data_IF_905427278570
#
_entry.id   IF_905427278570
#
_cell.length_a   1.000
_cell.length_b   1.000
_cell.length_c   1.000
_cell.angle_alpha   90.00
_cell.angle_beta   90.00
_cell.angle_gamma   90.00
#
_symmetry.space_group_name_H-M   'P 1'
#
loop_
_entity.id
_entity.type
_entity.pdbx_description
1 polymer ?
#
# COMPACT_ATOMS: atom_id res chain seq x y z
N UNK A 1 10.13 -19.09 1.19
CA UNK A 1 9.57 -17.76 2.29
C UNK A 1 10.21 -17.04 1.48
N UNK A 2 11.58 -16.90 0.45
CA UNK A 2 11.82 -15.61 0.30
C UNK A 2 11.40 -14.68 -0.83
N UNK A 3 10.28 -15.59 -1.44
CA UNK A 3 9.29 -14.31 -2.71
C UNK A 3 8.69 -13.61 -1.33
N UNK A 4 7.81 -14.26 -0.25
CA UNK A 4 6.94 -12.93 0.69
C UNK A 4 8.01 -12.23 1.05
N UNK A 5 8.90 -12.48 2.01
CA UNK A 5 9.96 -11.61 2.54
C UNK A 5 10.16 -10.22 1.17
N UNK A 6 10.63 -11.12 0.26
CA UNK A 6 10.97 -9.88 -1.06
C UNK A 6 9.70 -8.82 -1.13
N UNK A 7 8.38 -9.45 -1.20
CA UNK A 7 7.55 -8.54 -1.67
C UNK A 7 7.41 -7.69 -0.84
N UNK A 8 7.06 -8.15 0.31
CA UNK A 8 7.19 -7.38 2.00
C UNK A 8 7.90 -6.04 2.02
N UNK A 9 9.52 -6.49 1.57
CA UNK A 9 10.15 -5.47 1.87
C UNK A 9 10.16 -4.29 0.52
N UNK A 10 9.53 -4.77 -0.78
CA UNK A 10 9.58 -3.12 -1.74
C UNK A 10 8.30 -2.88 -1.45
N UNK A 11 7.21 -3.45 -0.66
CA UNK A 11 6.50 -3.20 -0.33
C UNK A 11 6.18 -1.53 0.43
N UNK A 12 6.92 -2.41 1.65
CA UNK A 12 7.21 -1.37 2.45
C UNK A 12 8.09 0.11 2.23
N UNK A 13 9.19 -0.54 1.08
CA UNK A 13 9.86 0.44 0.52
C UNK A 13 8.89 1.71 -0.26
N UNK A 14 8.11 1.25 -0.78
CA UNK A 14 6.85 2.07 -1.83
C UNK A 14 6.21 3.07 -0.65
N UNK A 15 5.37 2.26 0.46
CA UNK A 15 4.94 2.67 1.54
C UNK A 15 5.26 3.60 1.83
N UNK A 16 6.74 3.63 2.65
CA UNK A 16 7.46 4.58 3.18
C UNK A 16 7.91 5.38 2.52
N UNK A 17 8.11 5.26 1.22
CA UNK A 17 8.26 6.63 -0.09
C UNK A 17 7.34 7.31 -0.08
N UNK A 18 5.78 6.78 -0.11
CA UNK A 18 4.95 7.43 -0.27
C UNK A 18 4.51 7.94 0.31
N UNK A 19 4.27 7.62 1.51
CA UNK A 19 3.45 7.94 3.39
C UNK A 19 4.23 9.09 3.74
N UNK A 20 5.37 9.38 3.39
CA UNK A 20 7.27 10.68 3.70
C UNK A 20 6.57 11.19 3.11
N UNK A 21 6.30 11.48 1.84
CA UNK A 21 5.86 12.35 0.62
C UNK A 21 4.50 13.24 1.30
N UNK A 22 3.71 12.14 1.02
CA UNK A 22 2.00 12.65 1.74
C UNK A 22 2.18 13.65 3.09
N UNK A 23 3.08 13.00 3.82
CA UNK A 23 3.37 13.69 5.54
C UNK A 23 3.88 14.62 5.84
N UNK A 24 4.88 14.96 4.55
CA UNK A 24 5.43 16.34 4.48
C UNK A 24 5.13 17.30 3.41
N UNK A 25 4.59 16.98 2.56
CA UNK A 25 3.93 17.82 1.37
C UNK A 25 2.63 17.32 0.45
N UNK A 26 1.49 17.25 1.05
CA UNK A 26 0.67 16.42 0.35
C UNK A 26 -0.36 17.37 -0.92
N UNK A 27 0.36 19.20 -0.31
CA UNK A 27 -0.80 19.53 -1.42
C UNK A 27 0.29 20.07 -2.68
N UNK A 28 1.42 19.61 -2.73
CA UNK A 28 2.60 19.19 -4.24
C UNK A 28 2.62 18.01 -4.19
N UNK A 29 1.76 16.81 -3.75
CA UNK A 29 2.16 15.41 -4.16
C UNK A 29 0.28 15.66 -4.89
N UNK A 30 -0.78 15.76 -3.83
CA UNK A 30 -2.48 15.85 -4.05
C UNK A 30 -2.21 16.65 -5.63
N UNK A 31 -1.81 18.06 -5.29
CA UNK A 31 -2.38 19.42 -6.30
C UNK A 31 -1.38 19.38 -7.57
N UNK A 32 0.13 19.41 -7.44
CA UNK A 32 0.91 19.21 -8.27
C UNK A 32 1.10 18.53 -8.94
N UNK A 33 1.43 17.33 -8.43
CA UNK A 33 1.93 16.17 -9.48
C UNK A 33 0.53 15.78 -9.82
N UNK A 34 -0.12 15.41 -9.06
CA UNK A 34 -1.92 14.56 -9.73
C UNK A 34 -3.00 15.22 -10.01
N UNK A 35 -3.25 16.51 -9.91
CA UNK A 35 -3.87 17.63 -10.49
C UNK A 35 -5.26 17.14 -9.81
N UNK A 36 -5.43 16.69 -8.54
CA UNK A 36 -6.50 16.91 -7.21
C UNK A 36 -6.97 18.41 -7.11
N UNK A 37 -8.14 18.53 -6.85
CA UNK A 37 -9.07 19.59 -6.16
C UNK A 37 -7.80 19.86 -5.05
N UNK A 38 -7.94 21.12 -4.06
CA UNK A 38 -6.91 21.64 -3.56
C UNK A 38 -7.96 21.55 -2.07
N UNK A 39 -7.67 20.27 -1.18
CA UNK A 39 -8.54 20.39 -0.29
C UNK A 39 -8.22 21.16 0.78
N UNK A 40 -9.92 21.81 1.64
CA UNK A 40 -9.50 23.28 3.01
C UNK A 40 -8.70 22.48 4.04
N UNK A 41 -8.33 21.19 4.25
CA UNK A 41 -7.61 20.79 5.09
C UNK A 41 -7.37 19.71 4.82
N UNK A 42 -5.92 19.59 5.07
CA UNK A 42 -5.03 18.32 4.76
C UNK A 42 -4.10 17.62 5.46
N UNK A 43 -5.16 18.18 7.18
CA UNK A 43 -3.88 17.12 8.17
C UNK A 43 -4.64 16.39 8.64
N UNK A 44 -5.79 15.52 7.93
CA UNK A 44 -5.82 14.15 7.58
C UNK A 44 -5.31 13.17 6.75
N UNK A 45 -4.66 14.20 5.98
CA UNK A 45 -3.88 13.31 4.50
C UNK A 45 -2.19 13.03 5.19
N UNK A 46 -1.72 14.51 6.24
CA UNK A 46 -0.87 13.51 6.37
C UNK A 46 -0.58 12.80 7.52
N UNK A 47 -1.66 12.68 8.39
CA UNK A 47 -1.63 11.74 9.13
C UNK A 47 -1.80 10.80 8.77
N UNK A 48 -2.59 10.32 7.34
CA UNK A 48 -2.59 8.72 6.68
C UNK A 48 -1.14 8.50 6.08
N UNK A 49 -0.62 9.29 5.58
CA UNK A 49 1.05 9.54 5.34
C UNK A 49 1.74 9.01 6.31
N UNK A 50 1.66 9.47 7.87
CA UNK A 50 2.40 8.91 8.76
C UNK A 50 2.06 7.39 9.48
N UNK A 51 0.57 7.11 9.37
CA UNK A 51 0.03 5.34 9.22
C UNK A 51 0.74 4.89 8.33
N UNK A 52 0.94 5.15 7.11
CA UNK A 52 1.58 4.71 5.82
C UNK A 52 2.71 4.15 6.29
N UNK A 53 3.98 5.19 6.41
CA UNK A 53 5.37 5.09 7.02
C UNK A 53 5.43 3.78 8.47
N UNK A 54 4.65 4.16 9.15
CA UNK A 54 4.41 3.49 10.58
C UNK A 54 3.56 2.01 9.81
N UNK A 55 3.09 1.49 8.70
CA UNK A 55 2.83 0.39 8.33
C UNK A 55 3.81 -0.53 7.61
N UNK A 56 4.74 0.58 6.76
CA UNK A 56 5.80 0.06 6.31
C UNK A 56 6.86 -0.12 7.07
N UNK A 57 7.11 0.39 8.55
CA UNK A 57 8.29 -0.31 9.18
C UNK A 57 7.47 -1.65 10.24
N UNK A 58 6.12 -2.16 10.09
CA UNK A 58 5.42 -2.86 10.62
C UNK A 58 6.15 -3.99 9.32
N UNK A 59 5.89 -3.84 8.13
CA UNK A 59 5.75 -4.82 6.77
C UNK A 59 7.08 -4.87 6.86
N UNK A 60 8.49 -4.49 7.32
CA UNK A 60 10.02 -4.59 7.51
C UNK A 60 10.30 -5.51 8.93
N UNK A 61 9.84 -5.29 10.29
CA UNK A 61 9.74 -6.19 11.06
C UNK A 61 9.62 -7.31 11.07
N UNK A 62 7.82 -7.62 10.35
CA UNK A 62 7.39 -9.08 9.79
C UNK A 62 8.21 -9.92 8.44
N UNK A 63 8.64 -9.25 7.36
CA UNK A 63 9.44 -9.41 6.70
C UNK A 63 11.02 -10.01 7.04
N UNK A 64 11.99 -9.62 8.21
CA UNK A 64 12.49 -10.02 9.64
C UNK A 64 12.19 -10.87 10.09
N UNK A 65 11.04 -11.45 10.45
CA UNK A 65 10.63 -12.61 11.57
C UNK A 65 9.86 -13.14 10.68
N UNK A 66 9.79 -13.45 9.56
CA UNK A 66 8.79 -13.64 8.58
C UNK A 66 8.76 -15.39 9.21
N UNK A 67 9.37 -16.54 9.82
CA UNK A 67 9.33 -17.68 10.27
C UNK A 67 8.32 -17.85 11.19
N UNK A 68 8.27 -16.71 12.01
CA UNK A 68 7.39 -16.75 13.42
C UNK A 68 5.89 -16.25 12.70
N UNK A 69 5.95 -15.10 12.32
CA UNK A 69 5.19 -14.00 11.83
C UNK A 69 4.52 -13.93 10.44
N UNK A 70 4.73 -14.75 9.95
CA UNK A 70 3.84 -15.25 7.96
C UNK A 70 2.74 -15.05 8.07
N UNK A 71 1.57 -15.16 9.29
CA UNK A 71 0.30 -15.24 9.33
C UNK A 71 0.30 -14.04 9.28
N UNK A 72 0.89 -13.24 9.82
CA UNK A 72 0.84 -11.14 10.29
C UNK A 72 0.81 -10.91 8.26
N UNK A 73 1.57 -11.30 7.76
CA UNK A 73 1.63 -11.01 5.99
C UNK A 73 -0.17 -11.17 5.55
N UNK A 74 -1.23 -11.34 6.13
CA UNK A 74 -2.31 -11.43 5.58
C UNK A 74 -3.26 -10.01 5.77
N UNK A 75 -2.67 -9.52 6.88
CA UNK A 75 -3.08 -8.19 7.42
C UNK A 75 -2.70 -7.15 6.22
N UNK A 76 -1.75 -7.34 5.35
CA UNK A 76 -1.28 -6.25 4.10
C UNK A 76 -1.94 -6.77 3.17
N UNK A 77 -2.10 -8.41 3.01
CA UNK A 77 -2.64 -8.75 1.75
C UNK A 77 -4.49 -8.28 2.21
N UNK A 78 -4.79 -8.06 2.54
CA UNK A 78 -5.91 -7.11 3.26
C UNK A 78 -6.16 -6.16 2.55
N UNK A 79 -5.50 -5.39 3.50
CA UNK A 79 -4.91 -3.66 3.54
C UNK A 79 -4.79 -3.56 1.71
N UNK A 80 -3.94 -3.99 1.49
CA UNK A 80 -3.21 -3.71 0.24
C UNK A 80 -4.82 -4.28 -0.99
N UNK A 81 -5.20 -5.52 -0.85
CA UNK A 81 -6.90 -5.71 -1.57
C UNK A 81 -7.90 -4.58 -1.75
N UNK A 82 -8.20 -4.69 -0.31
CA UNK A 82 -9.08 -3.21 0.15
C UNK A 82 -8.91 -1.91 -0.48
N UNK A 83 -7.45 -1.44 -0.40
CA UNK A 83 -7.24 -0.08 -0.98
C UNK A 83 -7.14 -0.72 -2.46
N UNK A 84 -6.94 -1.62 -2.96
CA UNK A 84 -6.94 -1.81 -4.86
C UNK A 84 -8.18 -1.43 -5.23
N UNK A 85 -9.35 -2.38 -4.26
CA UNK A 85 -10.70 -1.95 -4.41
C UNK A 85 -11.20 -0.33 -4.62
N UNK A 86 -10.82 0.18 -3.26
CA UNK A 86 -11.35 1.69 -2.67
C UNK A 86 -10.97 2.54 -3.94
N UNK A 87 -9.62 2.50 -4.10
CA UNK A 87 -9.27 3.52 -5.39
C UNK A 87 -9.30 3.19 -6.75
N UNK A 88 -9.45 1.61 -7.12
CA UNK A 88 -10.95 1.33 -8.38
C UNK A 88 -12.10 2.15 -8.40
N UNK A 89 -12.57 2.04 -7.35
CA UNK A 89 -13.97 2.37 -7.17
C UNK A 89 -13.87 3.86 -7.58
N UNK A 90 -12.99 4.88 -6.84
CA UNK A 90 -12.93 5.90 -6.69
C UNK A 90 -12.14 6.40 -8.00
N UNK A 91 -11.58 5.66 -9.13
CA UNK A 91 -11.24 6.09 -10.52
C UNK A 91 -12.14 5.79 -11.33
N UNK A 92 -13.24 4.72 -10.97
CA UNK A 92 -14.24 5.12 -11.96
C UNK A 92 -15.89 5.63 -11.41
N UNK A 93 -15.57 6.25 -9.92
CA UNK A 93 -17.02 7.14 -9.86
C UNK A 93 -16.74 8.08 -8.47
N UNK A 94 -15.85 8.07 -8.53
CA UNK A 94 -15.54 9.40 -7.08
C UNK A 94 -14.80 10.46 -7.51
N UNK A 95 -14.48 11.15 -8.99
CA UNK A 95 -13.92 12.21 -9.55
C UNK A 95 -14.94 13.18 -9.22
N UNK A 96 -14.58 14.24 -9.25
CA UNK A 96 -15.12 15.34 -9.52
C UNK A 96 -14.85 15.66 -11.16
N UNK A 97 -15.85 16.65 -11.93
CA UNK A 97 -15.96 16.37 -13.23
C UNK A 97 -14.05 17.38 -13.41
N UNK A 98 -13.44 17.13 -14.25
CA UNK A 98 -12.06 17.12 -14.88
C UNK A 98 -10.80 17.43 -13.53
N UNK A 99 -11.11 16.42 -13.01
CA UNK A 99 -10.02 15.96 -12.28
C UNK A 99 -9.44 14.24 -12.31
N UNK A 100 -7.90 14.43 -13.05
CA UNK A 100 -7.11 13.58 -13.12
C UNK A 100 -7.48 12.24 -12.43
N UNK A 101 -8.28 11.03 -13.19
CA UNK A 101 -7.83 9.66 -12.34
C UNK A 101 -6.53 9.35 -12.39
N UNK A 102 -5.64 9.32 -12.65
CA UNK A 102 -3.98 9.36 -12.59
C UNK A 102 -3.23 8.64 -11.44
N UNK A 103 -3.59 9.29 -10.59
CA UNK A 103 -3.36 8.77 -8.80
C UNK A 103 -4.38 7.81 -9.12
N UNK A 104 -5.46 7.23 -8.55
CA UNK A 104 -6.38 6.43 -8.61
C UNK A 104 -5.97 5.13 -9.26
N UNK A 105 -5.68 5.26 -10.59
CA UNK A 105 -5.70 3.94 -11.27
C UNK A 105 -3.79 3.38 -10.94
N UNK A 106 -3.14 4.32 -10.68
CA UNK A 106 -1.47 4.08 -10.36
C UNK A 106 -1.62 3.07 -8.42
N UNK A 107 -2.57 3.48 -8.06
CA UNK A 107 -2.85 3.12 -6.50
C UNK A 107 -3.34 2.08 -6.39
N UNK A 108 -4.09 1.88 -7.14
CA UNK A 108 -5.03 0.37 -7.96
C UNK A 108 -4.24 -0.80 -8.35
N UNK A 109 -3.43 -0.15 -9.27
CA UNK A 109 -2.77 -0.82 -10.51
C UNK A 109 -1.58 -1.40 -8.78
N UNK A 110 -0.96 -0.55 -8.38
CA UNK A 110 -0.01 -0.74 -7.52
C UNK A 110 -0.15 -2.01 -6.39
N UNK A 111 -1.72 -1.46 -5.34
CA UNK A 111 -1.97 -2.38 -4.75
C UNK A 111 -2.57 -3.38 -5.10
N UNK A 112 -3.33 -3.86 -6.57
CA UNK A 112 -3.18 -5.08 -6.78
C UNK A 112 -2.11 -6.20 -7.21
N UNK A 113 -0.86 -5.34 -7.77
CA UNK A 113 0.12 -5.92 -8.11
C UNK A 113 1.02 -6.08 -7.05
N UNK A 114 0.99 -5.53 -5.67
CA UNK A 114 1.33 -6.31 -4.25
C UNK A 114 0.16 -7.20 -3.36
N UNK A 115 -0.96 -7.17 -3.61
CA UNK A 115 -2.31 -8.22 -3.60
C UNK A 115 -2.01 -9.65 -4.12
N UNK A 116 -1.46 -9.45 -5.42
CA UNK A 116 -1.33 -10.87 -6.34
C UNK A 116 0.48 -11.33 -5.80
N UNK A 117 0.90 -10.33 -5.21
CA UNK A 117 2.25 -10.85 -4.74
C UNK A 117 2.47 -11.30 -3.53
N UNK A 118 1.53 -11.04 -2.65
CA UNK A 118 1.58 -11.26 -1.04
C UNK A 118 0.85 -12.61 -1.43
N UNK A 119 -0.23 -12.70 -2.16
CA UNK A 119 -0.98 -14.07 -2.31
C UNK A 119 0.21 -14.94 -2.42
N UNK A 120 0.66 -14.65 -3.80
CA UNK A 120 1.57 -15.87 -4.60
C UNK A 120 2.63 -16.24 -3.22
N UNK A 121 3.36 -15.35 -2.41
CA UNK A 121 4.17 -15.22 -1.09
C UNK A 121 3.81 -16.28 -0.37
N UNK A 122 2.48 -16.13 0.00
CA UNK A 122 1.67 -16.82 1.30
C UNK A 122 1.36 -18.10 0.58
N UNK A 123 1.13 -18.43 -0.49
CA UNK A 123 0.28 -19.65 -1.34
C UNK A 123 1.76 -20.56 -1.35
N UNK A 124 3.14 -20.24 -1.41
CA UNK A 124 4.12 -20.97 -1.05
C UNK A 124 5.06 -21.23 -0.08
N UNK A 125 4.43 -20.25 0.93
CA UNK A 125 5.17 -20.27 2.01
C UNK A 125 4.45 -21.25 3.13
N UNK A 126 2.88 -21.77 2.57
CA UNK A 126 1.88 -22.35 3.21
C UNK A 126 2.69 -23.90 2.66
N UNK A 127 3.15 -24.27 1.74
CA UNK A 127 3.82 -25.23 1.06
C UNK A 127 5.30 -25.82 1.39
N UNK A 128 5.89 -24.69 1.85
CA UNK A 128 7.32 -24.77 2.17
C UNK A 128 7.61 -25.49 3.46
N UNK A 129 6.42 -25.61 4.61
CA UNK A 129 6.20 -25.58 5.93
C UNK A 129 6.11 -27.75 6.27
N UNK A 130 6.96 -28.04 6.33
CA UNK A 130 6.66 -29.57 6.87
C UNK A 130 5.93 -29.18 7.75
N UNK A 131 4.60 -30.33 7.59
CA UNK A 131 3.40 -30.49 8.55
C UNK A 131 4.57 -30.89 9.81
N UNK A 132 3.49 -30.12 10.98
CA UNK A 132 4.20 -30.28 12.33
C UNK A 132 5.25 -32.13 12.91
#
# INVERSE_FOLDING_TARGET
MDLLRRVLIIQAGVWAACGVAIAVAPGFVLVTLFDLPRLPDQGYVRIAGIFSFCLALLMVLVARRLAELWWFAWAFLIASAGSAIVAALNALFGLPDGASSLLWWLFAAASTAFTVGLLAGLAKTGTERPPF
#
